data_IF_909953807591
#
_entry.id   IF_909953807591
#
_cell.length_a   1.000
_cell.length_b   1.000
_cell.length_c   1.000
_cell.angle_alpha   90.00
_cell.angle_beta   90.00
_cell.angle_gamma   90.00
#
_symmetry.space_group_name_H-M   'P 1'
#
loop_
_entity.id
_entity.type
_entity.pdbx_description
1 polymer ?
2 polymer ?
3 water ?
#
# COMPACT_ATOMS: atom_id res chain seq x y z
N UNK A 2 11.84 -14.16 5.14
CA UNK A 2 10.43 -14.07 4.77
C UNK A 2 10.07 -15.17 3.79
N UNK A 3 8.89 -15.77 3.96
CA UNK A 3 8.36 -16.67 2.94
C UNK A 3 7.05 -16.16 2.35
N UNK A 4 6.75 -14.88 2.53
CA UNK A 4 5.50 -14.31 2.03
C UNK A 4 5.63 -13.97 0.55
N UNK A 5 4.59 -14.30 -0.21
CA UNK A 5 4.55 -14.03 -1.64
C UNK A 5 3.99 -12.63 -1.87
N UNK A 6 4.72 -11.81 -2.62
CA UNK A 6 4.26 -10.48 -2.99
C UNK A 6 3.62 -10.56 -4.37
N UNK A 7 2.39 -10.06 -4.49
CA UNK A 7 1.69 -10.00 -5.77
C UNK A 7 1.11 -8.59 -5.90
N UNK A 8 1.68 -7.80 -6.79
CA UNK A 8 1.23 -6.43 -6.99
C UNK A 8 0.06 -6.46 -7.98
N UNK A 9 -1.14 -6.11 -7.50
CA UNK A 9 -2.36 -6.23 -8.29
C UNK A 9 -2.59 -5.02 -9.18
N UNK A 10 -2.27 -3.83 -8.69
CA UNK A 10 -2.54 -2.60 -9.42
C UNK A 10 -1.57 -1.57 -8.89
N UNK A 11 -0.74 -1.02 -9.76
CA UNK A 11 0.20 0.01 -9.35
C UNK A 11 0.26 1.11 -10.38
N UNK A 12 0.37 2.34 -9.89
CA UNK A 12 0.77 3.51 -10.69
C UNK A 12 1.91 4.10 -9.87
N UNK A 13 3.14 3.66 -10.15
CA UNK A 13 4.25 3.88 -9.24
C UNK A 13 5.53 3.38 -9.89
N UNK A 14 6.64 4.07 -9.64
CA UNK A 14 7.93 3.61 -10.16
C UNK A 14 8.27 2.23 -9.60
N UNK A 15 9.10 1.50 -10.34
CA UNK A 15 9.49 0.16 -9.90
C UNK A 15 10.20 0.20 -8.55
N UNK A 16 11.08 1.19 -8.34
CA UNK A 16 11.81 1.24 -7.08
C UNK A 16 10.88 1.55 -5.91
N UNK A 17 9.90 2.44 -6.13
CA UNK A 17 8.95 2.73 -5.06
C UNK A 17 8.06 1.53 -4.77
N UNK A 18 7.65 0.79 -5.81
CA UNK A 18 6.89 -0.44 -5.58
C UNK A 18 7.69 -1.43 -4.74
N UNK A 19 8.97 -1.60 -5.06
CA UNK A 19 9.80 -2.52 -4.28
C UNK A 19 9.91 -2.04 -2.84
N UNK A 20 10.01 -0.72 -2.64
CA UNK A 20 10.10 -0.19 -1.29
C UNK A 20 8.81 -0.42 -0.51
N UNK A 21 7.66 -0.36 -1.18
CA UNK A 21 6.40 -0.67 -0.50
C UNK A 21 6.37 -2.12 -0.03
N UNK A 22 6.79 -3.04 -0.89
CA UNK A 22 6.85 -4.45 -0.49
C UNK A 22 7.82 -4.65 0.67
N UNK A 23 9.01 -4.04 0.58
CA UNK A 23 10.01 -4.21 1.64
C UNK A 23 9.51 -3.63 2.96
N UNK A 24 8.87 -2.46 2.90
CA UNK A 24 8.36 -1.83 4.10
C UNK A 24 7.26 -2.68 4.73
N UNK A 25 6.34 -3.18 3.91
CA UNK A 25 5.27 -4.04 4.42
C UNK A 25 5.82 -5.32 5.03
N UNK A 26 6.90 -5.87 4.45
CA UNK A 26 7.51 -7.06 5.03
C UNK A 26 8.01 -6.79 6.44
N UNK A 27 8.68 -5.65 6.63
CA UNK A 27 9.14 -5.29 7.97
C UNK A 27 7.97 -5.08 8.92
N UNK A 28 6.90 -4.43 8.44
CA UNK A 28 5.73 -4.20 9.29
C UNK A 28 5.11 -5.52 9.74
N UNK A 29 5.00 -6.49 8.83
CA UNK A 29 4.36 -7.75 9.16
C UNK A 29 5.21 -8.58 10.12
N UNK A 30 6.53 -8.42 10.07
CA UNK A 30 7.37 -9.15 11.02
C UNK A 30 7.28 -8.57 12.42
N UNK A 31 7.00 -7.27 12.54
CA UNK A 31 6.95 -6.64 13.86
C UNK A 31 5.57 -6.70 14.50
N UNK A 32 4.51 -6.53 13.71
CA UNK A 32 3.17 -6.28 14.22
C UNK A 32 2.19 -7.33 13.72
N UNK A 33 1.21 -7.66 14.56
CA UNK A 33 0.15 -8.59 14.20
C UNK A 33 -1.17 -7.91 13.87
N UNK A 34 -1.41 -6.70 14.34
CA UNK A 34 -2.71 -6.05 14.18
C UNK A 34 -2.66 -5.16 12.94
N UNK A 35 -3.71 -5.26 12.11
CA UNK A 35 -3.72 -4.58 10.81
C UNK A 35 -3.48 -3.08 10.93
N UNK A 36 -4.11 -2.41 11.90
CA UNK A 36 -3.91 -0.96 12.02
C UNK A 36 -2.46 -0.62 12.36
N UNK A 37 -1.77 -1.47 13.11
CA UNK A 37 -0.38 -1.18 13.45
C UNK A 37 0.53 -1.40 12.24
N UNK A 38 0.23 -2.42 11.44
CA UNK A 38 0.94 -2.63 10.19
C UNK A 38 0.76 -1.43 9.27
N UNK A 39 -0.49 -0.96 9.14
CA UNK A 39 -0.80 0.18 8.29
C UNK A 39 -0.07 1.45 8.74
N UNK A 40 -0.03 1.70 10.05
CA UNK A 40 0.64 2.90 10.55
C UNK A 40 2.13 2.88 10.25
N UNK A 41 2.77 1.72 10.42
CA UNK A 41 4.20 1.60 10.12
C UNK A 41 4.48 1.96 8.66
N UNK A 42 3.69 1.42 7.74
CA UNK A 42 3.91 1.66 6.32
C UNK A 42 3.65 3.12 5.97
N UNK A 43 2.53 3.67 6.45
CA UNK A 43 2.19 5.07 6.17
C UNK A 43 3.31 6.00 6.63
N UNK A 44 3.81 5.79 7.84
CA UNK A 44 4.81 6.69 8.38
C UNK A 44 6.12 6.61 7.60
N UNK A 45 6.52 5.40 7.19
CA UNK A 45 7.75 5.27 6.41
C UNK A 45 7.61 5.97 5.06
N UNK A 46 6.45 5.86 4.42
CA UNK A 46 6.27 6.47 3.12
C UNK A 46 6.18 7.99 3.22
N UNK A 47 5.56 8.52 4.28
CA UNK A 47 5.59 9.96 4.51
C UNK A 47 7.03 10.45 4.63
N UNK A 48 7.89 9.68 5.30
CA UNK A 48 9.27 10.09 5.49
C UNK A 48 10.06 10.04 4.19
N UNK A 49 9.97 8.91 3.47
CA UNK A 49 10.79 8.72 2.28
C UNK A 49 10.25 9.43 1.06
N UNK A 50 8.92 9.53 0.93
CA UNK A 50 8.30 9.97 -0.31
C UNK A 50 7.34 11.14 -0.11
N UNK A 51 7.48 11.86 1.01
CA UNK A 51 6.78 13.09 1.36
C UNK A 51 5.34 12.81 1.79
N UNK A 52 4.78 13.62 2.68
CA UNK A 52 3.34 13.52 2.95
C UNK A 52 2.56 13.82 1.68
N UNK A 53 1.33 13.31 1.58
CA UNK A 53 0.56 12.66 2.64
C UNK A 53 0.06 11.31 2.14
N UNK A 54 0.51 10.23 2.78
CA UNK A 54 0.12 8.88 2.42
C UNK A 54 -0.97 8.34 3.34
N UNK A 55 -1.68 7.33 2.85
CA UNK A 55 -2.77 6.67 3.56
C UNK A 55 -2.62 5.18 3.30
N UNK A 56 -2.82 4.36 4.33
CA UNK A 56 -2.58 2.93 4.18
C UNK A 56 -3.70 2.12 4.82
N UNK A 57 -4.20 1.15 4.07
CA UNK A 57 -5.23 0.22 4.51
C UNK A 57 -4.65 -1.18 4.38
N UNK A 58 -4.79 -1.98 5.42
CA UNK A 58 -4.26 -3.35 5.46
C UNK A 58 -5.40 -4.26 5.89
N UNK A 59 -5.69 -5.30 5.12
CA UNK A 59 -6.78 -6.16 5.55
C UNK A 59 -6.98 -7.35 4.64
N UNK A 60 -7.93 -8.20 5.05
CA UNK A 60 -8.29 -9.37 4.28
C UNK A 60 -9.63 -9.26 3.57
N UNK A 61 -10.49 -8.33 3.98
CA UNK A 61 -11.77 -8.15 3.29
C UNK A 61 -12.12 -6.67 3.26
N UNK A 62 -11.94 -6.05 2.10
CA UNK A 62 -12.36 -4.66 1.91
C UNK A 62 -12.35 -4.33 0.43
N UNK A 63 -13.17 -3.34 0.09
CA UNK A 63 -13.12 -2.69 -1.20
C UNK A 63 -12.95 -1.21 -1.01
N UNK A 64 -12.52 -0.49 -2.05
CA UNK A 64 -12.21 0.92 -1.88
C UNK A 64 -12.49 1.69 -3.16
N UNK A 65 -12.71 2.99 -2.99
CA UNK A 65 -12.66 3.95 -4.08
C UNK A 65 -11.97 5.19 -3.56
N UNK A 66 -10.80 5.50 -4.12
CA UNK A 66 -9.95 6.56 -3.60
C UNK A 66 -9.47 7.41 -4.77
N UNK A 67 -8.92 8.57 -4.44
CA UNK A 67 -8.27 9.43 -5.42
C UNK A 67 -6.81 9.58 -5.02
N UNK A 68 -5.91 9.44 -5.99
CA UNK A 68 -4.49 9.45 -5.68
C UNK A 68 -3.74 10.33 -6.66
N UNK A 69 -2.63 10.87 -6.19
CA UNK A 69 -1.74 11.62 -7.06
C UNK A 69 -1.08 10.67 -8.06
N UNK A 70 -0.93 11.16 -9.29
CA UNK A 70 -0.30 10.38 -10.35
C UNK A 70 1.03 9.82 -9.88
N UNK A 71 1.25 8.54 -10.17
CA UNK A 71 2.50 7.83 -9.88
C UNK A 71 2.68 7.51 -8.40
N UNK A 72 1.62 7.61 -7.58
CA UNK A 72 1.72 7.37 -6.14
C UNK A 72 0.56 6.51 -5.65
N UNK A 73 0.43 5.31 -6.23
CA UNK A 73 -0.62 4.37 -5.86
C UNK A 73 -0.10 2.95 -5.99
N UNK A 74 -0.37 2.10 -5.00
CA UNK A 74 -0.10 0.67 -5.12
C UNK A 74 -1.13 -0.11 -4.32
N UNK A 75 -1.58 -1.22 -4.89
CA UNK A 75 -2.46 -2.18 -4.23
C UNK A 75 -1.86 -3.56 -4.45
N UNK A 76 -1.54 -4.25 -3.36
CA UNK A 76 -0.79 -5.49 -3.49
C UNK A 76 -1.13 -6.44 -2.35
N UNK A 77 -0.92 -7.72 -2.61
CA UNK A 77 -0.97 -8.73 -1.57
C UNK A 77 0.44 -9.08 -1.12
N UNK A 78 0.59 -9.30 0.18
CA UNK A 78 1.82 -9.85 0.74
C UNK A 78 1.37 -10.99 1.64
N UNK A 79 1.66 -12.22 1.22
CA UNK A 79 1.00 -13.35 1.85
C UNK A 79 -0.50 -13.26 1.64
N UNK A 80 -1.26 -13.46 2.71
CA UNK A 80 -2.71 -13.41 2.63
C UNK A 80 -3.30 -12.04 2.94
N UNK A 81 -2.46 -11.03 3.13
CA UNK A 81 -2.90 -9.69 3.52
C UNK A 81 -2.88 -8.79 2.29
N UNK A 82 -3.95 -8.01 2.09
CA UNK A 82 -4.00 -7.00 1.05
C UNK A 82 -3.63 -5.63 1.62
N UNK A 83 -2.89 -4.85 0.84
CA UNK A 83 -2.37 -3.56 1.28
C UNK A 83 -2.64 -2.52 0.20
N UNK A 84 -3.33 -1.46 0.58
CA UNK A 84 -3.59 -0.30 -0.26
C UNK A 84 -2.79 0.86 0.30
N UNK A 85 -1.97 1.49 -0.54
CA UNK A 85 -1.08 2.56 -0.10
C UNK A 85 -1.06 3.63 -1.19
N UNK A 86 -1.43 4.86 -0.84
CA UNK A 86 -1.55 5.89 -1.87
C UNK A 86 -1.37 7.27 -1.25
N UNK A 87 -1.03 8.23 -2.11
CA UNK A 87 -0.76 9.60 -1.70
C UNK A 87 -1.89 10.50 -2.18
N UNK A 88 -2.42 11.28 -1.27
CA UNK A 88 -3.40 12.31 -1.60
C UNK A 88 -3.42 13.40 -0.51
N UNK A 89 -3.10 14.62 -0.89
CA UNK A 89 -3.35 15.75 -0.03
C UNK A 89 -2.41 16.09 1.08
N UNK B 1 -7.89 14.88 -15.20
CA UNK B 1 -6.67 15.56 -14.76
C UNK B 1 -5.46 14.66 -14.95
N UNK B 2 -4.31 15.27 -15.22
CA UNK B 2 -3.05 14.53 -15.27
C UNK B 2 -2.36 14.47 -13.92
N UNK B 3 -2.90 15.14 -12.91
CA UNK B 3 -2.27 15.20 -11.60
C UNK B 3 -2.80 14.15 -10.64
N UNK B 4 -4.00 13.63 -10.88
CA UNK B 4 -4.59 12.65 -9.98
C UNK B 4 -5.61 11.84 -10.76
N UNK B 5 -5.97 10.69 -10.19
CA UNK B 5 -7.00 9.85 -10.78
C UNK B 5 -7.64 9.03 -9.68
N UNK B 6 -8.80 8.47 -9.99
CA UNK B 6 -9.50 7.60 -9.08
C UNK B 6 -9.06 6.16 -9.31
N UNK B 7 -9.12 5.37 -8.24
CA UNK B 7 -8.77 3.96 -8.32
C UNK B 7 -9.69 3.17 -7.40
N UNK B 8 -10.01 1.95 -7.83
CA UNK B 8 -10.86 1.01 -7.11
C UNK B 8 -10.07 -0.24 -6.79
N UNK B 9 -10.29 -0.80 -5.60
CA UNK B 9 -9.71 -2.09 -5.22
C UNK B 9 -10.78 -2.96 -4.59
N UNK B 10 -10.61 -4.28 -4.71
CA UNK B 10 -11.52 -5.22 -4.08
C UNK B 10 -10.76 -6.49 -3.75
N UNK B 11 -10.76 -6.89 -2.48
CA UNK B 11 -10.14 -8.15 -2.10
C UNK B 11 -10.91 -9.31 -2.69
N UNK B 12 -10.21 -10.43 -2.89
CA UNK B 12 -10.85 -11.62 -3.42
C UNK B 12 -10.70 -12.79 -2.47
N UNK B 13 -11.73 -13.62 -2.43
CA UNK B 13 -11.66 -14.87 -1.68
C UNK B 13 -10.67 -15.81 -2.36
N UNK B 14 -9.90 -16.53 -1.55
CA UNK B 14 -8.82 -17.35 -2.06
C UNK B 14 -8.86 -18.75 -1.46
#
# INVERSE_FOLDING_TARGET
>A
MSDRKAVIKNADMSEEMQQDAVDCATQALEKYNIEKDIAAYIKKEFDKKYNPTWHCIVGRNFGSYVTHETRHFIYFYLGQVAILLFKSG
>B
STLYKNAATQTERR
#
